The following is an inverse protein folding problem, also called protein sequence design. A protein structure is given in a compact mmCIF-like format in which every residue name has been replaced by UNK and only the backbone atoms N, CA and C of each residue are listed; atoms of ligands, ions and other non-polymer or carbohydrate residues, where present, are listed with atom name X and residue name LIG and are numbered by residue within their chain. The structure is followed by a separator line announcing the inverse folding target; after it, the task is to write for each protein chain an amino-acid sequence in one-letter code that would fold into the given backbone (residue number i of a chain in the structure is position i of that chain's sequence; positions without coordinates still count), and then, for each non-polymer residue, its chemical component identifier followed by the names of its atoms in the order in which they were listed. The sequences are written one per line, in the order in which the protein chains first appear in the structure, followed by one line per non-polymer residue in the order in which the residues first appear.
data_IF_535311862532
#
_entry.id   IF_535311862532
#
_cell.length_a   1.000
_cell.length_b   1.000
_cell.length_c   1.000
_cell.angle_alpha   90.00
_cell.angle_beta   90.00
_cell.angle_gamma   90.00
#
_symmetry.space_group_name_H-M   'P 1'
#
loop_
_entity.id
_entity.type
_entity.pdbx_description
1 polymer ?
#
# COMPACT_ATOMS: atom_id res chain seq x y z
N UNK A 1 -15.22 -1.69 19.12
CA UNK A 1 -13.44 -1.40 19.36
C UNK A 1 -12.60 -0.88 18.26
N UNK A 2 -12.13 0.26 18.60
CA UNK A 2 -11.35 0.66 17.40
C UNK A 2 -9.61 0.17 17.43
N UNK A 3 -9.23 -0.38 16.71
CA UNK A 3 -8.34 -1.04 16.23
C UNK A 3 -6.60 0.53 15.91
N UNK A 4 -6.00 0.01 16.59
CA UNK A 4 -4.90 1.46 16.52
C UNK A 4 -3.35 0.50 15.60
N UNK A 5 -3.21 0.96 14.78
CA UNK A 5 -2.28 0.40 14.21
C UNK A 5 -0.99 1.80 13.28
N UNK A 6 -0.03 1.05 12.86
CA UNK A 6 1.38 2.22 12.37
C UNK A 6 1.63 1.57 10.97
N UNK A 7 1.43 2.48 10.24
CA UNK A 7 2.43 2.48 8.85
C UNK A 7 4.31 2.62 9.14
N UNK A 8 5.07 1.78 8.44
CA UNK A 8 6.61 1.51 8.29
C UNK A 8 7.26 1.91 6.71
N UNK A 9 8.07 2.19 7.28
CA UNK A 9 8.76 1.79 5.68
C UNK A 9 10.46 1.98 6.03
N UNK A 10 11.71 2.00 4.91
CA UNK A 10 12.68 2.48 5.33
C UNK A 10 12.99 3.65 6.16
N UNK A 11 12.14 4.62 5.94
CA UNK A 11 12.49 5.76 6.44
C UNK A 11 12.57 5.52 7.81
N UNK A 12 11.88 4.57 8.78
CA UNK A 12 11.63 4.70 10.07
C UNK A 12 12.95 4.35 11.00
N UNK A 13 13.88 3.22 9.96
CA UNK A 13 15.01 3.21 10.67
C UNK A 13 14.64 1.36 10.99
N UNK A 14 16.04 1.25 11.82
CA UNK A 14 15.59 -0.55 12.78
C UNK A 14 14.37 0.02 13.81
N UNK A 15 13.22 -0.90 13.90
CA UNK A 15 12.23 -1.24 14.35
C UNK A 15 12.47 -2.28 15.44
N UNK A 16 11.99 -2.17 16.72
CA UNK A 16 11.90 -3.62 17.54
C UNK A 16 10.45 -4.17 17.49
N UNK A 17 10.38 -4.68 17.19
CA UNK A 17 9.15 -5.86 17.09
C UNK A 17 8.63 -6.34 18.33
N UNK A 18 9.44 -6.45 19.52
CA UNK A 18 9.13 -7.11 20.83
C UNK A 18 8.56 -5.99 21.34
N UNK A 19 8.93 -4.69 21.82
CA UNK A 19 8.34 -3.71 22.04
C UNK A 19 7.56 -3.16 21.16
N UNK A 20 7.28 -3.30 20.28
CA UNK A 20 6.18 -2.64 19.14
C UNK A 20 4.86 -3.69 19.15
N UNK A 21 4.79 -4.62 20.04
CA UNK A 21 3.84 -5.83 19.60
C UNK A 21 2.69 -5.41 20.82
N UNK A 22 3.14 -4.83 21.53
CA UNK A 22 2.72 -4.57 22.59
C UNK A 22 1.66 -3.14 22.89
N UNK A 23 1.91 -2.63 21.98
CA UNK A 23 1.35 -1.14 21.38
C UNK A 23 0.18 -1.07 20.16
N UNK A 24 0.86 -1.43 19.60
CA UNK A 24 -0.33 -2.01 18.28
C UNK A 24 -1.17 -3.50 17.72
N UNK A 25 -2.65 -3.19 17.60
CA UNK A 25 -3.26 -4.07 16.85
C UNK A 25 -2.19 -4.54 15.15
N UNK A 26 -2.27 -3.81 14.59
CA UNK A 26 -1.83 -4.25 13.14
C UNK A 26 -0.60 -2.81 12.77
N UNK A 27 0.12 -3.67 11.53
CA UNK A 27 1.74 -2.90 11.06
C UNK A 27 0.84 -2.61 9.23
N UNK A 28 0.76 -1.65 8.63
CA UNK A 28 1.56 -1.64 7.14
C UNK A 28 2.00 -1.31 6.39
N UNK A 29 3.08 -1.90 6.08
CA UNK A 29 4.86 -2.15 6.01
C UNK A 29 4.66 -1.16 4.49
N UNK A 30 5.45 -0.44 4.06
CA UNK A 30 6.06 -0.22 2.76
C UNK A 30 6.40 -1.51 2.22
N UNK A 31 5.88 -1.70 0.97
CA UNK A 31 6.58 -3.30 0.33
C UNK A 31 7.61 -2.31 -0.96
N UNK A 32 7.31 -1.26 -1.89
CA UNK A 32 7.66 -1.37 -2.56
C UNK A 32 6.93 0.20 -3.35
N UNK A 33 7.85 1.15 -4.05
CA UNK A 33 7.16 2.13 -5.07
C UNK A 33 7.60 1.86 -6.82
N UNK A 34 6.87 2.94 -7.54
CA UNK A 34 7.12 2.61 -8.91
C UNK A 34 7.14 1.59 -10.06
N UNK A 35 7.85 1.60 -10.64
CA UNK A 35 8.20 0.17 -11.47
C UNK A 35 8.98 -0.92 -10.52
N UNK A 36 8.37 -1.68 -8.91
CA UNK A 36 9.28 -2.19 -8.44
C UNK A 36 10.47 -2.03 -7.75
N UNK A 37 10.33 -0.31 -6.88
CA UNK A 37 11.93 -0.17 -6.27
C UNK A 37 11.61 -1.03 -5.04
N UNK A 38 11.90 -2.36 -4.07
CA UNK A 38 11.44 -2.61 -3.10
C UNK A 38 12.37 -2.19 -1.84
N UNK A 39 11.11 -1.77 -1.40
CA UNK A 39 11.87 -0.95 0.11
C UNK A 39 12.65 -1.76 0.99
N UNK A 40 14.04 -0.93 1.21
CA UNK A 40 14.96 -1.90 2.16
C UNK A 40 14.48 -2.37 3.67
N UNK A 41 13.67 -2.31 3.72
CA UNK A 41 13.21 -3.08 5.24
C UNK A 41 11.69 -3.64 5.15
N UNK A 42 11.50 -3.51 3.78
CA UNK A 42 9.97 -4.67 3.62
C UNK A 42 10.31 -5.65 4.14
N UNK A 43 11.09 -6.60 3.72
CA UNK A 43 11.16 -8.38 4.16
C UNK A 43 11.87 -8.47 5.46
N UNK A 44 12.62 -7.80 5.93
CA UNK A 44 12.75 -8.11 7.24
C UNK A 44 11.72 -7.88 8.61
N UNK A 45 10.88 -6.34 8.11
CA UNK A 45 9.82 -6.03 8.58
C UNK A 45 8.63 -7.35 8.50
N UNK A 46 8.02 -7.54 7.43
CA UNK A 46 7.45 -8.68 6.88
C UNK A 46 7.89 -9.88 8.33
N UNK A 47 9.11 -10.51 8.18
CA UNK A 47 9.54 -11.27 8.62
C UNK A 47 9.29 -11.54 10.29
N UNK A 48 9.60 -10.42 10.75
CA UNK A 48 9.05 -9.21 12.33
C UNK A 48 7.91 -9.74 12.93
N UNK A 49 6.95 -9.21 12.16
CA UNK A 49 5.51 -9.44 12.08
C UNK A 49 5.22 -10.74 12.59
N UNK A 50 5.62 -11.71 11.21
CA UNK A 50 5.17 -13.30 11.69
C UNK A 50 5.52 -13.71 12.85
N UNK A 51 7.10 -13.59 12.87
CA UNK A 51 7.65 -14.00 14.39
C UNK A 51 6.91 -13.34 15.50
N UNK A 52 6.76 -12.54 15.47
CA UNK A 52 5.83 -11.58 16.97
C UNK A 52 4.46 -11.75 17.02
N UNK A 53 3.81 -12.44 15.89
CA UNK A 53 2.52 -12.74 15.27
C UNK A 53 1.76 -11.08 15.33
N UNK A 54 2.00 -10.14 15.06
CA UNK A 54 1.38 -8.67 14.68
C UNK A 54 0.66 -9.03 13.09
N UNK A 55 -0.30 -8.98 13.46
CA UNK A 55 -1.14 -8.84 11.75
C UNK A 55 -0.83 -7.77 11.07
N UNK A 56 -0.65 -7.66 9.83
CA UNK A 56 0.17 -6.62 9.04
C UNK A 56 -0.29 -7.13 7.59
N UNK A 57 -0.19 -5.99 6.99
CA UNK A 57 -0.35 -5.53 5.64
C UNK A 57 0.73 -4.74 4.58
N UNK A 58 0.69 -4.32 3.44
CA UNK A 58 1.50 -4.11 2.86
C UNK A 58 1.18 -2.67 2.19
N UNK A 59 1.55 -1.94 1.50
CA UNK A 59 1.12 -0.90 0.54
C UNK A 59 2.55 -0.69 -0.14
N UNK A 60 1.84 -0.16 -1.49
CA UNK A 60 2.79 0.22 -2.87
C UNK A 60 2.70 1.64 -3.28
N UNK A 61 3.67 2.57 -3.52
CA UNK A 61 3.58 3.60 -3.65
C UNK A 61 3.75 3.83 -5.14
N UNK A 62 2.34 4.04 -6.12
CA UNK A 62 2.52 4.19 -7.17
C UNK A 62 2.92 5.06 -8.01
N UNK A 63 3.67 5.45 -9.00
CA UNK A 63 3.64 5.84 -9.88
C UNK A 63 2.96 5.94 -11.35
N UNK A 64 1.73 4.98 -11.36
CA UNK A 64 1.70 4.44 -12.60
C UNK A 64 1.06 6.22 -13.00
N UNK A 65 0.63 6.43 -14.20
CA UNK A 65 0.23 7.41 -15.06
C UNK A 65 -0.98 6.47 -15.63
N UNK A 66 -1.04 5.32 -16.32
CA UNK A 66 -1.89 4.89 -16.89
C UNK A 66 -1.76 3.35 -17.16
N UNK A 67 -2.57 2.33 -17.08
CA UNK A 67 -3.69 1.13 -16.39
C UNK A 67 -2.33 0.40 -17.07
N UNK A 68 -1.41 0.61 -18.04
CA UNK A 68 -0.25 -1.21 -18.15
C UNK A 68 0.47 -0.67 -17.66
N UNK A 69 1.30 0.85 -17.07
CA UNK A 69 2.24 0.82 -15.37
C UNK A 69 1.47 0.50 -14.07
N UNK A 70 -0.08 0.73 -14.37
CA UNK A 70 -0.77 0.29 -13.62
C UNK A 70 -0.47 -1.80 -12.96
N UNK A 71 -0.81 -1.90 -14.23
CA UNK A 71 -0.84 -3.26 -14.20
C UNK A 71 0.64 -4.27 -13.45
N UNK A 72 1.46 -3.23 -14.15
CA UNK A 72 3.16 -3.76 -14.16
C UNK A 72 3.60 -3.78 -12.70
N UNK A 73 3.19 -2.88 -11.84
CA UNK A 73 3.38 -2.49 -10.69
C UNK A 73 2.71 -3.29 -9.94
N UNK A 74 1.45 -3.80 -9.81
CA UNK A 74 0.35 -4.49 -9.21
C UNK A 74 0.80 -5.99 -9.65
N UNK A 75 1.29 -6.07 -10.55
CA UNK A 75 1.70 -7.72 -10.88
C UNK A 75 3.56 -8.15 -10.13
N UNK A 76 3.92 -6.48 -9.91
CA UNK A 76 5.27 -7.21 -9.17
C UNK A 76 4.95 -6.90 -7.99
N UNK A 77 4.12 -6.33 -7.48
CA UNK A 77 3.47 -5.97 -5.67
C UNK A 77 2.86 -7.35 -5.29
N UNK A 78 2.25 -8.20 -6.35
CA UNK A 78 1.80 -9.63 -5.72
C UNK A 78 3.04 -10.56 -5.80
N UNK A 79 3.91 -10.44 -6.54
CA UNK A 79 5.23 -11.52 -6.82
C UNK A 79 5.85 -11.18 -5.35
N UNK A 80 6.41 -9.77 -4.82
CA UNK A 80 6.15 -9.63 -3.84
C UNK A 80 5.48 -10.10 -2.64
N UNK A 81 3.96 -9.92 -2.56
CA UNK A 81 3.50 -10.31 -1.42
C UNK A 81 3.34 -11.85 -0.85
N UNK A 82 3.34 -12.58 -2.04
CA UNK A 82 2.99 -13.93 -2.32
C UNK A 82 4.23 -14.83 -1.41
N UNK A 83 5.36 -13.83 -1.11
CA UNK A 83 6.28 -14.67 -0.49
C UNK A 83 6.13 -14.38 1.11
N UNK A 84 4.91 -14.00 1.72
CA UNK A 84 4.62 -13.41 2.62
C UNK A 84 3.40 -13.79 3.22
N UNK A 85 2.79 -13.68 4.51
CA UNK A 85 1.46 -13.96 5.52
C UNK A 85 0.57 -13.10 5.42
N UNK A 86 0.43 -12.01 4.61
CA UNK A 86 -0.51 -10.61 5.22
C UNK A 86 -1.93 -11.12 5.62
N UNK A 87 -2.63 -10.57 6.81
CA UNK A 87 -3.41 -10.89 7.16
C UNK A 87 -4.35 -9.68 7.05
N UNK A 88 -3.88 -7.94 7.23
CA UNK A 88 -4.88 -7.05 6.66
C UNK A 88 -4.31 -6.85 5.15
N UNK A 89 -5.12 -5.64 5.04
CA UNK A 89 -5.72 -5.23 3.63
C UNK A 89 -4.10 -4.78 2.98
N UNK A 90 -4.06 -4.98 1.59
CA UNK A 90 -2.70 -4.37 0.60
C UNK A 90 -3.36 -3.13 -0.44
N UNK A 91 -2.00 -2.48 0.40
CA UNK A 91 -2.64 -1.28 -0.46
C UNK A 91 -2.22 -0.34 -1.48
N UNK A 92 -3.00 0.24 -2.31
CA UNK A 92 -2.62 0.88 -3.55
C UNK A 92 -2.40 2.47 -2.72
N UNK A 93 -1.21 3.00 -2.70
CA UNK A 93 -0.88 4.43 -2.14
C UNK A 93 -0.95 5.15 -3.56
N UNK A 94 -1.82 5.74 -3.59
CA UNK A 94 -2.29 6.42 -4.42
C UNK A 94 -1.91 7.93 -4.19
N UNK A 95 -0.71 8.89 -4.06
CA UNK A 95 -0.48 10.12 -4.06
C UNK A 95 0.50 10.88 -5.08
N UNK A 96 0.82 12.15 -4.77
CA UNK A 96 1.79 12.77 -5.68
C UNK A 96 2.75 13.55 -4.36
N UNK A 97 3.10 13.16 -3.66
CA UNK A 97 3.54 13.09 -2.01
C UNK A 97 5.39 14.15 -2.75
N UNK A 98 5.77 13.60 -3.97
CA UNK A 98 7.07 14.13 -4.05
C UNK A 98 7.05 15.10 -5.58
N UNK A 99 5.94 15.26 -6.04
CA UNK A 99 5.84 15.88 -7.51
C UNK A 99 6.17 14.78 -8.26
N UNK A 100 7.05 13.93 -8.36
CA UNK A 100 6.75 13.03 -9.53
C UNK A 100 5.89 12.79 -10.40
N UNK A 101 4.78 12.83 -10.54
CA UNK A 101 3.87 12.88 -11.36
C UNK A 101 3.23 14.04 -12.00
N UNK A 102 3.24 14.88 -11.40
CA UNK A 102 2.64 16.70 -11.60
C UNK A 102 4.07 16.97 -12.89
N UNK A 103 5.39 16.31 -12.47
CA UNK A 103 6.61 16.85 -13.23
C UNK A 103 6.86 15.14 -14.06
N UNK A 104 6.16 14.63 -14.45
CA UNK A 104 6.14 13.47 -15.39
C UNK A 104 4.91 13.04 -16.28
N UNK A 105 4.17 14.32 -16.63
CA UNK A 105 2.89 14.50 -17.25
C UNK A 105 1.71 14.86 -16.97
N UNK A 106 1.41 14.40 -15.19
CA UNK A 106 0.30 14.57 -14.06
C UNK A 106 -0.36 12.86 -14.89
N UNK A 107 -1.57 13.24 -14.10
CA UNK A 107 -2.45 11.97 -14.29
C UNK A 107 -3.99 12.63 -13.65
N UNK A 108 -4.92 11.69 -14.68
CA UNK A 108 -6.36 12.98 -14.15
C UNK A 108 -6.95 11.75 -13.58
N UNK A 109 -8.02 12.82 -12.44
CA UNK A 109 -8.33 11.94 -11.35
C UNK A 109 -9.65 10.67 -12.10
N UNK A 110 -10.31 10.82 -13.36
CA UNK A 110 -10.60 9.82 -14.24
C UNK A 110 -9.84 8.46 -13.97
N UNK A 111 -8.20 8.92 -14.39
CA UNK A 111 -7.09 8.13 -14.49
C UNK A 111 -6.56 6.85 -13.23
N UNK A 112 -6.45 8.27 -12.74
CA UNK A 112 -6.56 7.60 -11.23
C UNK A 112 -7.04 6.78 -10.13
N UNK A 113 -8.01 7.11 -10.44
CA UNK A 113 -9.90 6.24 -10.14
C UNK A 113 -9.52 4.99 -10.58
N UNK A 114 -9.06 4.87 -12.06
CA UNK A 114 -9.43 3.51 -12.44
C UNK A 114 -7.92 2.58 -12.51
N UNK A 115 -6.80 3.41 -12.17
CA UNK A 115 -6.03 2.53 -11.76
C UNK A 115 -5.85 1.82 -9.85
N UNK A 116 -6.55 2.60 -9.44
CA UNK A 116 -6.91 2.00 -7.58
C UNK A 116 -8.22 0.99 -8.28
N UNK A 117 -8.24 1.40 -9.38
CA UNK A 117 -9.74 -0.06 -9.16
C UNK A 117 -8.70 -1.57 -10.00
N UNK A 118 -8.35 -1.04 -10.73
CA UNK A 118 -7.40 -2.09 -11.46
C UNK A 118 -6.52 -2.84 -10.53
N UNK A 119 -5.66 -2.10 -9.52
CA UNK A 119 -5.17 -2.55 -8.65
C UNK A 119 -5.47 -3.30 -7.74
N UNK A 120 -6.95 -2.74 -7.07
CA UNK A 120 -7.47 -3.27 -6.10
C UNK A 120 -8.28 -4.82 -6.27
N UNK A 121 -8.66 -4.97 -7.98
CA UNK A 121 -9.62 -5.86 -8.52
C UNK A 121 -8.32 -7.01 -8.68
N UNK A 122 -6.96 -6.59 -8.97
CA UNK A 122 -5.46 -8.14 -9.22
C UNK A 122 -5.80 -8.14 -8.03
N UNK A 123 -5.62 -7.69 -6.78
CA UNK A 123 -5.38 -7.90 -5.36
C UNK A 123 -6.26 -8.99 -5.16
N UNK A 124 -7.78 -8.39 -5.30
CA UNK A 124 -8.77 -9.28 -4.82
C UNK A 124 -8.83 -10.49 -5.30
N UNK A 125 -8.74 -10.68 -6.87
CA UNK A 125 -8.35 -11.75 -7.66
C UNK A 125 -7.21 -12.39 -6.90
N UNK A 126 -5.99 -11.99 -6.38
CA UNK A 126 -5.09 -12.96 -5.67
C UNK A 126 -5.27 -13.54 -4.53
N UNK A 127 -6.73 -13.26 -4.31
CA UNK A 127 -7.27 -13.65 -2.58
C UNK A 127 -6.66 -12.92 -1.52
N UNK A 128 -6.19 -11.46 -1.87
CA UNK A 128 -6.10 -10.85 -0.48
C UNK A 128 -7.03 -9.80 -0.57
N UNK A 129 -7.21 -8.73 0.66
CA UNK A 129 -8.11 -8.00 1.04
C UNK A 129 -7.52 -6.52 -0.19
N UNK A 130 -8.11 -5.88 -0.34
CA UNK A 130 -7.66 -5.31 -1.32
C UNK A 130 -7.78 -3.48 -0.55
N UNK A 131 -6.91 -2.42 -0.44
CA UNK A 131 -7.73 -1.25 0.07
C UNK A 131 -6.31 -0.32 -0.76
N UNK A 132 -7.18 1.16 -1.01
CA UNK A 132 -6.66 2.41 -1.39
C UNK A 132 -6.53 3.20 -0.20
N UNK A 133 -5.01 3.72 -0.23
CA UNK A 133 -4.54 4.74 0.66
C UNK A 133 -4.47 6.09 -0.13
N UNK A 134 -5.03 6.75 0.53
CA UNK A 134 -5.06 8.35 -0.39
C UNK A 134 -5.31 9.41 1.28
N UNK A 135 -4.56 11.05 0.66
CA UNK A 135 -5.13 11.93 1.64
C UNK A 135 -7.02 12.25 1.15
N UNK A 136 -7.68 12.87 2.09
CA UNK A 136 -9.10 12.98 1.46
C UNK A 136 -8.90 14.08 0.81
N UNK A 137 -8.40 15.19 0.18
CA UNK A 137 -7.91 15.74 -0.57
C UNK A 137 -8.33 14.98 -2.02
N UNK A 138 -7.33 13.64 -2.61
CA UNK A 138 -7.16 12.67 -3.53
C UNK A 138 -9.05 12.07 -3.00
N UNK A 139 -9.26 11.58 -2.18
CA UNK A 139 -10.43 10.78 -2.36
C UNK A 139 -11.61 11.54 -2.68
N UNK A 140 -11.98 13.14 -2.29
CA UNK A 140 -12.83 14.24 -2.78
C UNK A 140 -12.67 13.97 -4.21
N UNK A 141 -11.61 14.31 -4.77
CA UNK A 141 -11.61 14.27 -6.19
C UNK A 141 -11.09 12.82 -7.40
N UNK A 142 -11.15 12.11 -6.83
CA UNK A 142 -10.91 10.80 -7.33
C UNK A 142 -12.69 10.31 -7.15
N UNK A 143 -12.91 9.27 -8.24
CA UNK A 143 -14.10 8.49 -8.02
C UNK A 143 -14.71 7.73 -7.13
N UNK A 144 -15.87 6.55 -7.11
CA UNK A 144 -16.57 5.96 -5.84
C UNK A 144 -15.19 4.75 -6.42
N UNK A 145 -14.33 4.81 -4.80
CA UNK A 145 -13.78 3.21 -4.54
C UNK A 145 -14.38 3.17 -3.31
N UNK A 146 -15.41 3.07 -2.87
CA UNK A 146 -15.92 2.62 -1.41
C UNK A 146 -16.37 1.46 -1.33
N UNK A 147 -16.21 0.13 -2.35
CA UNK A 147 -16.19 -0.95 -2.42
C UNK A 147 -14.67 -1.56 -1.58
N UNK A 148 -13.57 -0.81 -1.68
CA UNK A 148 -12.45 -1.25 -1.19
C UNK A 148 -12.23 -0.54 0.06
N UNK A 149 -10.81 -1.42 0.83
CA UNK A 149 -10.81 -0.35 1.83
C UNK A 149 -10.24 0.89 2.17
N UNK A 150 -10.94 1.92 2.53
CA UNK A 150 -10.41 3.21 2.18
C UNK A 150 -9.07 3.54 3.66
N UNK A 151 -7.75 3.74 3.60
CA UNK A 151 -7.16 4.58 4.54
C UNK A 151 -7.31 5.72 3.98
N UNK A 152 -7.54 7.04 4.92
CA UNK A 152 -7.60 8.38 4.37
C UNK A 152 -6.66 9.47 5.56
N UNK A 153 -5.80 9.67 4.66
CA UNK A 153 -4.52 10.96 5.42
C UNK A 153 -5.77 12.37 5.42
N UNK A 154 -5.55 12.60 7.03
CA UNK A 154 -6.35 13.85 6.97
C UNK A 154 -5.91 14.39 8.17
#
# INVERSE_FOLDING_TARGET
MALFGVDISEHNGFIDFDQLKNNVDFVIIRSSWGSFAEDLRARRNASECERVGIPYGFYHYSYARNLGEAQAEVNAFLNFARQFHPSMPLYIDMEDADGWKANNGGVSWETSTAICRLFCDNVESAGYWAGVYASLYWFQNMGDLSRYTNWVAQ
#
